data_IF_093652868453
#
_entry.id   IF_093652868453
#
_cell.length_a   1.000
_cell.length_b   1.000
_cell.length_c   1.000
_cell.angle_alpha   90.00
_cell.angle_beta   90.00
_cell.angle_gamma   90.00
#
_symmetry.space_group_name_H-M   'P 1'
#
loop_
_entity.id
_entity.type
_entity.pdbx_description
1 polymer ?
#
# COMPACT_ATOMS: atom_id res chain seq x y z
N UNK A 1 29.85 19.65 1.48
CA UNK A 1 30.23 18.53 2.66
C UNK A 1 28.66 17.72 2.38
N UNK A 2 29.11 16.58 1.94
CA UNK A 2 28.56 15.45 1.90
C UNK A 2 27.78 14.81 2.88
N UNK A 3 27.08 14.50 3.66
CA UNK A 3 26.30 13.81 4.57
C UNK A 3 26.32 12.74 4.02
N UNK A 4 27.10 11.58 4.60
CA UNK A 4 27.03 10.31 4.64
C UNK A 4 25.50 9.86 5.04
N UNK A 5 24.62 9.58 4.40
CA UNK A 5 23.33 8.64 5.02
C UNK A 5 23.88 7.14 5.13
N UNK A 6 24.72 6.90 5.94
CA UNK A 6 24.66 5.18 6.72
C UNK A 6 24.67 4.55 7.79
N UNK A 7 23.64 4.41 8.33
CA UNK A 7 23.59 3.84 9.35
C UNK A 7 22.45 2.81 9.37
N UNK A 8 23.58 1.31 8.30
CA UNK A 8 22.84 0.12 7.91
C UNK A 8 22.40 -0.49 9.15
N UNK A 9 20.66 -0.09 9.79
CA UNK A 9 19.93 -1.52 10.51
C UNK A 9 20.47 -3.04 9.59
N UNK A 10 21.22 -3.59 10.18
CA UNK A 10 21.49 -5.01 10.09
C UNK A 10 20.35 -5.85 11.60
N UNK A 11 20.14 -5.12 11.72
CA UNK A 11 18.40 -5.52 12.51
C UNK A 11 17.36 -6.87 12.04
N UNK A 12 17.42 -7.84 12.48
CA UNK A 12 16.26 -8.58 11.69
C UNK A 12 15.35 -7.81 11.60
N UNK A 13 14.47 -7.93 10.28
CA UNK A 13 12.89 -7.21 10.43
C UNK A 13 12.09 -7.65 11.83
N UNK A 14 11.48 -6.76 11.96
CA UNK A 14 10.94 -7.01 13.33
C UNK A 14 9.52 -8.03 13.09
N UNK A 15 9.35 -9.40 13.73
CA UNK A 15 8.08 -9.76 12.88
C UNK A 15 7.28 -10.17 14.74
N UNK A 16 6.87 -8.62 14.46
CA UNK A 16 6.19 -8.52 16.26
C UNK A 16 4.84 -9.57 16.29
N UNK A 17 4.63 -10.36 17.41
CA UNK A 17 3.30 -11.40 17.25
C UNK A 17 3.13 -10.93 18.96
N UNK A 18 1.59 -11.00 19.20
CA UNK A 18 0.79 -10.76 20.13
C UNK A 18 1.54 -8.71 20.51
N UNK A 19 1.53 -8.77 22.29
CA UNK A 19 2.19 -7.52 22.93
C UNK A 19 2.94 -6.74 21.82
N UNK A 20 3.94 -7.22 21.04
CA UNK A 20 5.13 -6.67 20.22
C UNK A 20 4.85 -6.87 18.97
N UNK A 21 3.24 -6.54 18.48
CA UNK A 21 3.15 -6.75 16.94
C UNK A 21 3.45 -5.20 16.57
N UNK A 22 3.23 -4.02 17.39
CA UNK A 22 3.57 -2.74 16.80
C UNK A 22 4.20 -2.12 17.60
N UNK A 23 5.32 -1.56 17.59
CA UNK A 23 6.05 -0.52 18.90
C UNK A 23 6.16 1.07 18.77
N UNK A 24 5.13 1.20 19.04
CA UNK A 24 4.55 2.90 18.70
C UNK A 24 5.63 3.46 18.61
N UNK A 25 6.71 3.69 19.83
CA UNK A 25 7.66 4.52 20.67
C UNK A 25 8.83 4.88 19.65
N UNK A 26 9.38 3.13 19.64
CA UNK A 26 10.19 3.11 18.45
C UNK A 26 9.91 3.53 16.68
N UNK A 27 8.47 3.78 16.19
CA UNK A 27 7.79 3.65 15.12
C UNK A 27 8.00 4.97 15.28
N UNK A 28 7.18 5.84 16.46
CA UNK A 28 7.41 7.28 15.87
C UNK A 28 8.94 7.73 15.42
N UNK A 29 10.26 7.39 16.57
CA UNK A 29 11.27 8.15 16.30
C UNK A 29 11.69 7.74 14.94
N UNK A 30 11.82 6.72 14.20
CA UNK A 30 11.95 6.50 13.13
C UNK A 30 11.24 7.03 12.00
N UNK A 31 10.07 7.23 12.15
CA UNK A 31 9.27 8.66 11.36
C UNK A 31 9.84 9.98 11.16
N UNK A 32 10.06 10.17 12.62
CA UNK A 32 10.89 11.54 12.91
C UNK A 32 11.08 11.92 12.09
N UNK A 33 13.06 10.78 11.95
CA UNK A 33 13.82 10.82 11.50
C UNK A 33 13.92 10.48 9.95
N UNK A 34 12.57 9.81 9.53
CA UNK A 34 12.54 9.68 7.73
C UNK A 34 12.09 10.92 7.56
N UNK A 35 11.06 11.99 8.16
CA UNK A 35 10.50 12.89 7.70
C UNK A 35 11.32 14.31 7.77
N UNK A 36 12.19 14.21 8.57
CA UNK A 36 12.85 15.62 9.21
C UNK A 36 13.54 16.14 7.83
N UNK A 37 13.83 15.53 6.89
CA UNK A 37 14.37 16.54 5.71
C UNK A 37 13.21 17.49 5.19
N UNK A 38 12.61 16.91 5.08
CA UNK A 38 10.65 17.68 4.57
C UNK A 38 9.87 18.17 5.11
N UNK A 39 10.16 18.01 6.66
CA UNK A 39 9.06 18.38 7.82
C UNK A 39 8.16 19.92 7.43
N UNK A 40 9.11 20.85 7.45
CA UNK A 40 8.63 22.45 7.47
C UNK A 40 7.94 22.53 6.02
N UNK A 41 8.24 22.04 5.32
CA UNK A 41 7.20 21.59 3.99
C UNK A 41 5.70 20.84 4.38
N UNK A 42 6.04 19.90 4.44
CA UNK A 42 4.57 19.12 5.22
C UNK A 42 4.15 19.58 6.08
N UNK A 43 4.45 21.03 7.16
CA UNK A 43 3.92 21.95 8.18
C UNK A 43 3.33 22.94 7.33
N UNK A 44 3.66 23.77 6.39
CA UNK A 44 3.54 25.15 6.19
C UNK A 44 3.67 25.08 4.37
N UNK A 45 3.90 23.80 3.67
CA UNK A 45 3.95 24.14 2.21
C UNK A 45 2.44 24.30 1.42
N UNK A 46 2.05 24.56 0.37
CA UNK A 46 1.40 24.49 -0.15
C UNK A 46 1.01 22.84 -1.13
N UNK A 47 -0.08 22.55 -1.21
CA UNK A 47 -0.33 21.53 -1.91
C UNK A 47 0.49 20.64 -3.45
N UNK A 48 1.39 21.78 -3.62
CA UNK A 48 2.11 21.26 -4.62
C UNK A 48 3.61 21.27 -3.94
N UNK A 49 3.88 22.13 -3.41
CA UNK A 49 5.30 21.96 -2.78
C UNK A 49 5.48 20.63 -1.77
N UNK A 50 4.26 19.86 -1.37
CA UNK A 50 4.05 19.15 -0.56
C UNK A 50 4.32 17.97 -1.31
N UNK A 51 3.54 17.77 -2.24
CA UNK A 51 3.41 16.72 -3.08
C UNK A 51 4.78 16.37 -3.75
N UNK A 52 5.57 17.39 -4.61
CA UNK A 52 7.21 17.56 -4.78
C UNK A 52 8.47 16.70 -3.40
N UNK A 53 7.97 17.38 -2.53
CA UNK A 53 9.12 17.08 -1.06
C UNK A 53 8.45 15.84 -1.30
N UNK A 54 7.50 15.11 -1.36
CA UNK A 54 7.27 13.68 -0.82
C UNK A 54 7.49 12.64 -1.91
N UNK A 55 7.09 13.06 -2.80
CA UNK A 55 7.57 12.21 -4.43
C UNK A 55 9.15 12.49 -4.47
N UNK A 56 10.03 13.44 -4.11
CA UNK A 56 11.27 13.46 -3.65
C UNK A 56 11.81 12.77 -3.07
N UNK A 57 11.12 12.56 -1.58
CA UNK A 57 12.10 11.77 -0.37
C UNK A 57 11.25 10.48 -0.76
N UNK A 58 10.03 9.98 -0.85
CA UNK A 58 10.15 8.77 -1.22
C UNK A 58 10.85 8.13 -2.71
N UNK A 59 10.95 8.55 -3.70
CA UNK A 59 11.97 8.27 -4.77
C UNK A 59 13.35 7.84 -4.50
N UNK A 60 13.78 8.84 -3.80
CA UNK A 60 15.38 9.38 -2.90
C UNK A 60 15.76 7.67 -1.85
N UNK A 61 14.82 7.29 -1.17
CA UNK A 61 14.79 6.64 0.23
C UNK A 61 14.28 4.78 -0.50
N UNK A 62 13.61 5.01 -1.38
CA UNK A 62 13.52 3.53 -2.34
C UNK A 62 14.35 2.84 -2.67
N UNK A 63 14.73 1.54 -2.43
CA UNK A 63 14.85 0.51 -2.52
C UNK A 63 14.23 -0.58 -3.66
N UNK A 64 14.44 -0.68 -5.09
CA UNK A 64 13.82 -1.46 -5.68
C UNK A 64 14.68 -2.87 -5.44
N UNK A 65 13.70 -4.09 -4.93
CA UNK A 65 13.43 -4.96 -4.84
C UNK A 65 13.05 -5.65 -5.78
N UNK A 66 13.57 -7.08 -6.03
CA UNK A 66 12.72 -8.13 -6.75
C UNK A 66 11.51 -8.27 -6.49
N UNK A 67 10.83 -8.64 -7.62
CA UNK A 67 9.46 -9.45 -6.83
C UNK A 67 9.36 -10.14 -6.15
N UNK A 68 10.25 -11.42 -6.64
CA UNK A 68 9.94 -12.77 -5.38
C UNK A 68 10.01 -11.87 -4.42
N UNK A 69 11.70 -11.21 -4.19
CA UNK A 69 11.65 -10.58 -2.69
C UNK A 69 10.87 -10.04 -1.82
N UNK A 70 10.16 -9.07 -2.54
CA UNK A 70 8.99 -8.28 -2.25
C UNK A 70 7.89 -9.28 -1.80
N UNK A 71 7.54 -10.24 -2.62
CA UNK A 71 6.56 -11.00 -1.96
C UNK A 71 6.77 -12.28 -0.97
N UNK A 72 8.70 -12.26 -1.01
CA UNK A 72 8.38 -12.87 -0.05
C UNK A 72 8.49 -12.44 1.62
N UNK A 73 8.70 -11.13 1.83
CA UNK A 73 8.49 -10.19 2.62
C UNK A 73 6.98 -9.93 2.88
N UNK A 74 6.46 -9.90 2.19
CA UNK A 74 4.78 -9.68 1.95
C UNK A 74 4.31 -10.54 3.19
N UNK A 75 4.65 -12.20 2.57
CA UNK A 75 3.95 -12.70 2.55
C UNK A 75 4.52 -13.41 4.89
N UNK A 76 5.80 -13.26 4.93
CA UNK A 76 6.62 -13.64 6.23
C UNK A 76 6.31 -12.84 7.13
N UNK A 77 6.44 -11.20 6.72
CA UNK A 77 5.97 -10.37 7.78
C UNK A 77 5.35 -9.62 7.46
N UNK A 78 5.08 -8.68 6.46
CA UNK A 78 4.68 -7.86 6.41
C UNK A 78 3.08 -7.57 6.28
N UNK A 79 2.39 -8.28 6.14
CA UNK A 79 0.85 -8.89 6.19
C UNK A 79 0.17 -9.73 7.64
N UNK A 80 1.42 -10.25 7.90
CA UNK A 80 1.24 -10.87 9.08
C UNK A 80 0.26 -9.40 10.10
N UNK A 81 -0.86 -10.41 10.82
CA UNK A 81 -1.64 -9.57 11.99
C UNK A 81 -0.73 -10.46 13.48
N UNK A 82 -1.38 -9.55 14.15
CA UNK A 82 -1.21 -9.88 15.79
C UNK A 82 -1.08 -11.21 16.45
N UNK A 83 -2.11 -11.46 15.45
CA UNK A 83 -2.35 -13.94 15.70
C UNK A 83 -1.00 -14.53 14.69
N UNK A 84 -0.66 -13.51 14.04
CA UNK A 84 0.41 -14.36 13.26
C UNK A 84 -0.22 -14.53 11.75
N UNK A 85 -1.47 -14.82 11.86
CA UNK A 85 -2.04 -15.09 10.54
C UNK A 85 -1.99 -14.27 9.32
N UNK A 86 -2.51 -14.39 8.32
CA UNK A 86 -2.45 -13.51 7.23
C UNK A 86 -4.06 -13.47 6.78
N UNK A 87 -4.08 -12.03 6.10
CA UNK A 87 -5.53 -11.85 6.15
C UNK A 87 -5.76 -11.12 4.92
N UNK A 88 -6.87 -11.33 3.80
CA UNK A 88 -6.95 -11.29 2.90
C UNK A 88 -7.70 -9.68 2.93
N UNK A 89 -7.06 -8.51 1.73
CA UNK A 89 -6.97 -7.29 1.97
C UNK A 89 -8.86 -7.14 1.67
N UNK A 90 -9.46 -7.60 0.52
CA UNK A 90 -11.02 -7.53 0.42
C UNK A 90 -12.32 -7.93 1.30
N UNK A 91 -11.52 -8.99 2.24
CA UNK A 91 -12.64 -9.93 2.55
C UNK A 91 -12.56 -9.69 4.58
N UNK A 92 -11.09 -8.98 4.74
CA UNK A 92 -10.74 -9.15 5.99
C UNK A 92 -10.42 -10.66 6.68
N UNK A 93 -10.41 -11.35 6.11
CA UNK A 93 -10.37 -12.91 6.51
C UNK A 93 -8.93 -13.59 6.32
N UNK A 94 -8.38 -14.53 6.54
CA UNK A 94 -6.97 -15.05 6.53
C UNK A 94 -7.13 -16.46 6.42
N UNK A 95 -5.95 -17.50 5.98
CA UNK A 95 -5.84 -18.79 6.11
C UNK A 95 -5.80 -18.84 7.85
N UNK A 96 -5.99 -20.13 8.18
CA UNK A 96 -6.38 -19.88 10.03
C UNK A 96 -5.00 -21.01 9.97
N UNK A 97 -4.26 -21.26 9.01
CA UNK A 97 -3.19 -22.76 9.66
C UNK A 97 -1.97 -22.03 8.45
N UNK A 98 -0.93 -21.76 9.48
CA UNK A 98 0.57 -21.39 9.14
C UNK A 98 1.09 -22.35 8.21
N UNK A 99 0.79 -23.78 8.10
CA UNK A 99 1.22 -24.73 6.90
C UNK A 99 0.95 -24.59 5.66
N UNK A 100 -0.26 -23.53 5.33
CA UNK A 100 -0.30 -22.71 3.91
C UNK A 100 0.75 -21.85 3.70
N UNK A 101 1.74 -21.59 4.03
CA UNK A 101 2.27 -19.92 4.16
C UNK A 101 4.18 -20.63 4.01
N UNK A 102 4.17 -21.43 3.65
CA UNK A 102 5.73 -21.71 3.35
C UNK A 102 5.54 -23.25 2.14
N UNK A 103 5.98 -22.88 1.06
CA UNK A 103 6.04 -23.82 0.16
C UNK A 103 6.61 -23.51 -1.34
N UNK A 104 7.88 -23.94 -1.34
CA UNK A 104 8.35 -23.34 -3.33
C UNK A 104 7.29 -24.17 -4.23
N UNK A 105 6.08 -24.89 -4.02
CA UNK A 105 5.23 -25.19 -5.15
C UNK A 105 4.28 -24.58 -4.90
N UNK A 106 3.77 -23.77 -6.02
CA UNK A 106 2.65 -23.07 -6.33
C UNK A 106 1.30 -23.37 -6.13
N UNK A 107 1.31 -25.22 -5.96
CA UNK A 107 -0.05 -25.88 -5.56
C UNK A 107 -0.14 -26.01 -4.91
N UNK A 108 0.81 -26.03 -3.56
CA UNK A 108 -0.14 -25.72 -2.22
C UNK A 108 0.27 -24.72 -1.44
N UNK A 109 0.56 -23.45 -1.97
CA UNK A 109 0.29 -22.25 -1.74
C UNK A 109 -1.06 -21.80 -1.34
N UNK A 110 -1.62 -21.81 0.01
CA UNK A 110 -3.18 -21.55 -0.13
C UNK A 110 -3.81 -20.91 -0.94
N UNK A 111 -5.16 -20.72 -1.05
CA UNK A 111 -5.76 -19.82 -2.23
C UNK A 111 -5.21 -18.54 -2.45
N UNK A 112 -4.20 -17.74 -2.15
CA UNK A 112 -4.15 -16.66 -1.86
C UNK A 112 -2.61 -16.22 -2.95
N UNK A 113 -2.67 -15.00 -3.81
CA UNK A 113 -1.37 -14.45 -4.64
C UNK A 113 -1.39 -12.94 -3.81
N UNK A 114 -0.35 -12.37 -4.42
CA UNK A 114 0.11 -10.64 -4.51
C UNK A 114 -0.84 -9.79 -5.50
N UNK A 115 -1.81 -9.42 -4.69
CA UNK A 115 -2.98 -8.13 -4.89
C UNK A 115 -1.95 -7.09 -5.42
N UNK A 116 -1.77 -6.14 -6.82
CA UNK A 116 -1.78 -4.62 -6.83
C UNK A 116 -2.99 -4.22 -7.09
N UNK A 117 -3.02 -3.40 -5.61
CA UNK A 117 -3.92 -2.02 -5.83
C UNK A 117 -4.39 -1.55 -6.95
N UNK A 118 -2.99 -0.55 -7.35
CA UNK A 118 -2.76 -0.20 -8.55
C UNK A 118 -2.92 -1.22 -9.59
N UNK A 119 -3.54 -1.86 -10.93
CA UNK A 119 -2.97 -2.84 -11.30
C UNK A 119 -1.82 -2.75 -11.94
N UNK A 120 -1.74 -4.19 -12.43
CA UNK A 120 0.16 -4.05 -13.13
C UNK A 120 -0.03 -3.76 -14.54
N UNK A 121 -1.14 -3.74 -15.32
CA UNK A 121 -1.63 -3.44 -16.81
C UNK A 121 -1.79 -1.82 -16.89
N UNK A 122 -2.06 -1.39 -15.68
CA UNK A 122 -1.66 0.55 -15.62
C UNK A 122 -0.53 0.72 -16.07
N UNK A 123 0.53 0.60 -15.22
CA UNK A 123 1.93 0.50 -15.43
C UNK A 123 2.87 0.09 -16.32
N UNK A 124 1.94 -0.49 -16.85
CA UNK A 124 2.81 -1.67 -18.17
C UNK A 124 3.85 -3.02 -17.59
N UNK A 125 3.53 -3.66 -16.06
CA UNK A 125 4.35 -3.93 -15.36
C UNK A 125 5.61 -3.86 -14.82
N UNK A 126 6.22 -2.34 -14.95
CA UNK A 126 7.41 -1.94 -15.04
C UNK A 126 7.72 -2.23 -13.21
N UNK A 127 9.06 -1.96 -13.29
CA UNK A 127 9.96 -1.88 -12.21
C UNK A 127 10.02 -0.29 -11.79
N UNK A 128 10.27 0.14 -11.06
CA UNK A 128 10.35 -0.46 -9.38
C UNK A 128 8.66 -0.54 -9.28
N UNK A 129 7.20 -0.08 -9.57
CA UNK A 129 6.14 -0.38 -9.13
C UNK A 129 5.76 -1.52 -8.83
N UNK A 130 6.12 -2.45 -9.90
CA UNK A 130 5.91 -4.12 -9.83
C UNK A 130 6.26 -4.62 -8.14
N UNK A 131 6.81 -3.88 -7.91
CA UNK A 131 7.74 -4.65 -6.25
C UNK A 131 7.69 -3.36 -5.31
N UNK A 132 6.62 -2.51 -5.45
CA UNK A 132 6.42 -2.13 -4.62
C UNK A 132 5.66 -2.43 -3.35
N UNK A 133 5.94 -2.52 -2.04
CA UNK A 133 5.76 -3.14 -1.06
C UNK A 133 4.29 -2.21 -1.03
N UNK A 134 3.93 -0.65 -0.58
CA UNK A 134 3.43 0.08 -0.40
C UNK A 134 1.55 -0.37 -1.10
N UNK A 135 1.83 -0.89 -2.03
CA UNK A 135 0.40 -1.40 -2.84
C UNK A 135 0.31 -2.49 -3.24
N UNK A 136 1.50 -3.90 -2.62
CA UNK A 136 1.00 -5.14 -2.76
C UNK A 136 0.79 -5.62 -1.47
N UNK A 137 -0.58 -6.23 -1.60
CA UNK A 137 -1.03 -7.32 -0.39
C UNK A 137 -1.82 -8.33 -1.30
N UNK A 138 -1.56 -9.18 0.65
CA UNK A 138 -2.20 -10.65 0.28
C UNK A 138 -3.65 -10.78 -0.25
N UNK A 139 -3.99 -11.31 -0.91
CA UNK A 139 -5.34 -11.59 -1.40
C UNK A 139 -5.75 -12.78 -1.71
N UNK A 140 -7.19 -13.11 -1.85
CA UNK A 140 -7.18 -14.53 -2.25
C UNK A 140 -7.58 -14.78 -3.94
N UNK A 141 -7.32 -16.17 -4.28
CA UNK A 141 -6.60 -15.79 -5.77
C UNK A 141 -8.17 -15.50 -6.76
N UNK A 142 -9.13 -16.25 -6.29
CA UNK A 142 -10.70 -15.57 -6.94
C UNK A 142 -11.01 -14.39 -6.38
N UNK A 143 -10.58 -13.90 -5.41
CA UNK A 143 -11.24 -12.42 -5.17
C UNK A 143 -10.36 -11.53 -5.94
N UNK A 144 -8.67 -11.82 -6.05
CA UNK A 144 -8.24 -10.84 -7.12
C UNK A 144 -8.38 -11.00 -8.24
N UNK A 145 -8.65 -12.71 -8.99
CA UNK A 145 -9.36 -12.84 -9.80
C UNK A 145 -10.77 -11.91 -10.45
N UNK A 146 -11.21 -11.51 -9.85
CA UNK A 146 -12.77 -11.28 -9.87
C UNK A 146 -12.59 -9.74 -10.06
N UNK A 147 -11.96 -9.25 -9.03
CA UNK A 147 -11.45 -7.45 -8.79
C UNK A 147 -10.68 -7.27 -10.36
N UNK A 148 -10.16 -7.84 -10.57
CA UNK A 148 -9.34 -7.87 -12.09
C UNK A 148 -8.52 -6.80 -12.43
N UNK A 149 -8.32 -5.90 -13.51
CA UNK A 149 -8.23 -4.27 -13.38
C UNK A 149 -9.12 -3.41 -12.89
N UNK A 150 -10.50 -3.57 -12.60
CA UNK A 150 -11.42 -2.83 -12.24
C UNK A 150 -11.10 -1.64 -10.98
N UNK A 151 -11.72 -0.12 -11.69
CA UNK A 151 -11.19 0.96 -10.83
C UNK A 151 -12.04 0.24 -9.46
N UNK A 152 -11.63 1.14 -8.41
CA UNK A 152 -12.02 1.02 -6.85
C UNK A 152 -13.22 2.28 -6.54
N UNK A 153 -14.14 1.90 -6.69
CA UNK A 153 -15.59 2.51 -6.42
C UNK A 153 -16.63 1.96 -5.63
N UNK A 154 -17.42 2.99 -4.74
CA UNK A 154 -18.79 2.23 -4.53
C UNK A 154 -19.35 1.97 -5.43
N UNK A 155 -20.14 0.78 -5.39
CA UNK A 155 -21.02 0.25 -6.54
C UNK A 155 -22.24 -0.53 -6.63
N UNK A 156 -23.24 -0.82 -7.39
CA UNK A 156 -24.31 -1.95 -7.18
C UNK A 156 -24.02 -2.48 -8.27
N UNK A 157 -23.67 -3.34 -8.14
CA UNK A 157 -23.48 -4.87 -8.34
C UNK A 157 -23.46 -6.07 -8.14
N UNK A 158 -23.07 -7.27 -8.52
CA UNK A 158 -22.60 -8.71 -8.44
C UNK A 158 -22.14 -8.91 -7.29
N UNK A 159 -22.61 -9.09 -5.71
CA UNK A 159 -22.03 -9.19 -4.41
C UNK A 159 -21.09 -10.30 -4.73
N UNK A 160 -19.96 -10.45 -4.27
CA UNK A 160 -19.26 -11.92 -4.50
C UNK A 160 -18.92 -12.20 -2.97
N UNK A 161 -19.31 -13.34 -2.60
CA UNK A 161 -19.07 -13.42 -0.78
C UNK A 161 -17.49 -13.45 -0.31
N UNK A 162 -17.42 -12.97 0.90
CA UNK A 162 -16.02 -12.77 1.34
C UNK A 162 -14.96 -11.78 0.38
N UNK A 163 -15.15 -11.13 -0.81
CA UNK A 163 -14.47 -10.03 -1.68
C UNK A 163 -15.10 -9.21 -1.79
N UNK A 164 -16.24 -8.92 -2.59
CA UNK A 164 -16.79 -7.41 -2.91
C UNK A 164 -17.88 -7.20 -3.80
N UNK A 165 -18.32 -6.10 -4.40
CA UNK A 165 -19.39 -6.09 -5.36
C UNK A 165 -18.61 -5.78 -6.79
N UNK A 166 -18.78 -6.17 -7.42
CA UNK A 166 -18.08 -6.23 -9.01
C UNK A 166 -19.58 -5.57 -9.62
N UNK A 167 -19.14 -4.40 -10.31
CA UNK A 167 -19.99 -3.93 -11.64
C UNK A 167 -19.08 -4.25 -13.43
N UNK A 168 -19.54 -4.95 -13.76
CA UNK A 168 -19.04 -5.66 -14.99
C UNK A 168 -19.17 -4.57 -16.27
N UNK A 169 -20.51 -3.83 -15.83
CA UNK A 169 -20.53 -2.85 -17.14
C UNK A 169 -19.49 -1.33 -17.07
N UNK A 170 -19.11 -1.12 -15.88
CA UNK A 170 -18.71 0.08 -15.95
C UNK A 170 -16.79 -0.15 -15.49
N UNK A 171 -16.74 -1.75 -15.08
CA UNK A 171 -15.20 -1.99 -14.82
C UNK A 171 -14.81 -1.32 -13.19
N UNK A 172 -15.92 -1.63 -12.58
CA UNK A 172 -15.50 -1.19 -10.90
C UNK A 172 -15.59 -2.19 -9.96
N UNK A 173 -15.12 -2.62 -8.80
CA UNK A 173 -14.91 -3.04 -7.76
C UNK A 173 -15.38 -2.40 -6.58
N UNK A 174 -16.21 -2.47 -5.79
CA UNK A 174 -15.97 -2.64 -4.21
C UNK A 174 -15.85 -3.11 -3.32
N UNK A 175 -14.78 -2.74 -2.51
CA UNK A 175 -14.21 -4.18 -1.52
C UNK A 175 -14.74 -4.07 -0.67
N UNK A 176 -15.21 -5.36 0.35
CA UNK A 176 -15.88 -5.92 1.36
C UNK A 176 -15.02 -5.13 2.83
N UNK A 177 -13.99 -5.42 2.69
CA UNK A 177 -12.88 -4.63 3.48
C UNK A 177 -11.57 -3.88 2.50
N UNK A 178 -10.94 -3.37 3.90
CA UNK A 178 -9.50 -2.63 3.22
C UNK A 178 -9.93 -1.77 2.43
N UNK A 179 -11.23 -0.66 2.74
CA UNK A 179 -11.14 0.49 2.06
C UNK A 179 -10.20 1.46 1.92
N UNK A 180 -10.18 1.93 3.40
CA UNK A 180 -8.71 2.40 3.67
C UNK A 180 -7.34 2.31 3.62
N UNK A 181 -6.87 0.83 3.42
CA UNK A 181 -5.60 0.41 3.12
C UNK A 181 -5.51 0.40 1.78
N UNK A 182 -6.84 0.74 0.51
CA UNK A 182 -6.69 0.47 -0.67
C UNK A 182 -6.42 2.10 -1.12
N UNK A 183 -7.06 2.99 -0.17
CA UNK A 183 -7.08 4.48 -0.92
C UNK A 183 -6.01 4.50 -0.66
N UNK A 184 -5.26 4.59 0.50
CA UNK A 184 -4.00 4.90 1.18
C UNK A 184 -2.90 4.61 -0.02
N UNK A 185 -2.82 3.32 -0.46
CA UNK A 185 -2.09 2.55 -1.46
C UNK A 185 -2.26 3.04 -2.62
N UNK A 186 -3.15 3.81 -2.94
CA UNK A 186 -3.57 4.42 -4.25
C UNK A 186 -2.62 5.82 -4.12
N UNK A 187 -3.44 6.94 -3.05
CA UNK A 187 -2.70 8.11 -2.82
C UNK A 187 -0.87 7.74 -2.92
N UNK A 188 -0.28 7.28 -2.50
CA UNK A 188 0.89 6.64 -2.40
C UNK A 188 1.47 6.32 -3.37
N UNK A 189 1.11 5.36 -4.30
CA UNK A 189 1.13 5.41 -5.55
C UNK A 189 1.34 6.62 -6.83
N UNK A 190 0.14 7.01 -6.54
CA UNK A 190 0.11 8.81 -7.05
C UNK A 190 1.25 9.50 -6.56
N UNK A 191 1.75 9.92 -5.61
CA UNK A 191 2.69 10.44 -5.29
C UNK A 191 3.93 10.36 -5.85
N UNK A 192 4.06 8.55 -5.86
CA UNK A 192 5.58 8.11 -5.71
C UNK A 192 6.05 7.59 -7.24
N UNK A 193 4.36 7.80 -7.99
CA UNK A 193 4.95 7.12 -9.56
C UNK A 193 4.34 7.89 -10.91
N UNK A 194 4.46 8.97 -10.73
CA UNK A 194 3.60 10.14 -11.32
C UNK A 194 3.55 9.58 -12.44
N UNK A 195 2.16 9.95 -13.43
CA UNK A 195 2.06 9.60 -14.87
C UNK A 195 1.74 8.49 -15.44
N UNK A 196 1.42 7.37 -14.07
CA UNK A 196 0.98 6.09 -14.84
C UNK A 196 -0.75 5.85 -14.30
N UNK A 197 -1.17 6.39 -14.22
CA UNK A 197 -2.70 6.12 -13.59
C UNK A 197 -3.47 7.60 -14.32
N UNK A 198 -4.85 7.34 -14.63
CA UNK A 198 -5.69 8.32 -15.55
C UNK A 198 -5.61 8.55 -16.83
N UNK A 199 -4.68 7.84 -17.42
CA UNK A 199 -5.07 8.10 -19.36
C UNK A 199 -6.20 7.19 -19.59
N UNK A 200 -6.80 6.03 -18.79
CA UNK A 200 -7.87 4.93 -19.54
C UNK A 200 -9.19 5.38 -18.65
N UNK A 201 -10.24 5.42 -19.23
CA UNK A 201 -11.46 5.14 -18.38
C UNK A 201 -11.46 3.77 -17.35
N UNK A 202 -10.43 2.97 -17.28
CA UNK A 202 -10.86 1.86 -16.36
C UNK A 202 -9.61 1.79 -15.03
N UNK A 203 -9.04 3.57 -15.15
CA UNK A 203 -7.74 3.58 -14.69
C UNK A 203 -8.66 4.95 -13.61
N UNK A 204 -8.16 5.20 -11.83
CA UNK A 204 -8.79 6.20 -11.34
C UNK A 204 -8.42 7.25 -11.68
N UNK A 205 -9.26 8.18 -11.64
CA UNK A 205 -9.47 9.10 -12.34
C UNK A 205 -9.24 10.59 -11.01
N UNK A 206 -8.76 11.65 -11.80
CA UNK A 206 -9.27 12.85 -10.62
C UNK A 206 -10.51 12.88 -10.29
N UNK A 207 -11.83 12.39 -10.61
CA UNK A 207 -12.95 12.37 -10.16
C UNK A 207 -13.32 11.44 -9.14
N UNK A 208 -12.34 10.26 -9.34
CA UNK A 208 -12.59 8.99 -8.26
C UNK A 208 -11.42 9.20 -6.82
N UNK A 209 -10.58 10.33 -7.28
CA UNK A 209 -10.09 10.50 -5.77
C UNK A 209 -10.99 10.85 -4.84
N UNK A 210 -11.89 11.58 -5.32
CA UNK A 210 -13.20 11.63 -3.62
C UNK A 210 -13.68 10.65 -3.08
N UNK A 211 -13.53 9.64 -4.18
CA UNK A 211 -14.35 8.36 -3.37
C UNK A 211 -12.75 7.66 -2.37
N UNK A 212 -12.04 8.16 -2.74
CA UNK A 212 -10.68 7.45 -2.43
C UNK A 212 -10.18 8.26 -0.68
N UNK A 213 -10.35 9.62 -1.01
CA UNK A 213 -10.50 10.49 0.34
C UNK A 213 -11.42 10.41 1.30
N UNK A 214 -12.68 9.99 0.67
CA UNK A 214 -13.74 9.59 1.71
C UNK A 214 -13.88 8.33 2.38
N UNK A 215 -13.34 7.35 1.83
CA UNK A 215 -12.77 5.74 1.91
C UNK A 215 -11.71 5.86 3.09
N UNK A 216 -10.58 7.34 2.98
CA UNK A 216 -9.12 7.80 3.53
C UNK A 216 -9.73 7.89 5.27
N UNK A 217 -10.87 8.78 5.10
CA UNK A 217 -11.91 9.34 6.25
C UNK A 217 -12.25 8.16 6.85
N UNK A 218 -13.30 7.52 6.35
CA UNK A 218 -14.29 6.57 6.73
C UNK A 218 -13.35 5.42 7.73
N UNK A 219 -12.45 5.08 6.85
CA UNK A 219 -12.04 4.21 7.79
C UNK A 219 -10.14 4.24 7.98
N UNK A 220 -9.98 4.76 9.57
CA UNK A 220 -8.73 5.47 9.94
C UNK A 220 -7.63 4.21 9.92
N UNK A 221 -6.52 5.11 9.94
CA UNK A 221 -5.26 3.60 9.59
C UNK A 221 -5.61 2.75 11.39
N UNK A 222 -4.76 1.81 10.95
CA UNK A 222 -5.07 0.92 12.22
C UNK A 222 -3.47 0.66 12.31
N UNK A 223 -3.37 -0.28 13.42
CA UNK A 223 -2.09 -0.55 13.91
C UNK A 223 -1.52 -1.59 12.99
N UNK A 224 -2.06 -2.07 12.01
CA UNK A 224 -2.00 -3.41 10.98
C UNK A 224 -1.23 -2.51 10.10
N UNK A 225 -1.71 -1.45 9.74
CA UNK A 225 -1.05 -0.39 8.91
C UNK A 225 0.44 -0.05 8.82
N UNK A 226 0.18 0.58 10.54
CA UNK A 226 1.39 1.43 11.30
C UNK A 226 2.61 0.38 11.02
N UNK A 227 1.99 -1.11 11.42
CA UNK A 227 3.21 -2.21 10.94
C UNK A 227 3.82 -2.30 9.95
N UNK A 228 2.82 -2.16 8.60
CA UNK A 228 3.37 -2.51 7.84
C UNK A 228 4.14 -1.20 7.20
N UNK A 229 3.68 -0.43 7.73
CA UNK A 229 4.48 0.72 6.98
C UNK A 229 6.05 0.96 7.66
N UNK A 230 5.99 0.64 8.39
CA UNK A 230 7.33 0.28 9.89
C UNK A 230 7.94 -0.88 9.00
N UNK A 231 7.85 -2.27 8.69
CA UNK A 231 8.33 -3.01 8.61
C UNK A 231 8.60 -3.29 6.84
N UNK A 232 7.35 -2.26 6.14
CA UNK A 232 8.26 -1.82 5.17
C UNK A 232 9.73 -1.09 4.93
N UNK A 233 9.47 0.39 5.48
CA UNK A 233 10.49 1.13 5.82
C UNK A 233 11.93 0.02 6.01
N UNK A 234 12.31 -0.77 6.84
CA UNK A 234 12.85 -1.73 6.79
C UNK A 234 13.67 -2.31 5.69
N UNK A 235 12.80 -3.02 4.83
CA UNK A 235 13.08 -3.69 3.86
C UNK A 235 13.22 -2.83 2.58
N UNK A 236 12.49 -1.53 2.48
CA UNK A 236 11.92 -0.91 0.98
C UNK A 236 12.81 0.54 1.01
N UNK A 237 12.85 0.86 2.07
CA UNK A 237 13.45 2.04 2.69
C UNK A 237 12.15 3.18 3.21
N UNK A 238 11.60 3.84 2.16
CA UNK A 238 10.70 4.41 2.42
C UNK A 238 9.49 3.94 3.08
N UNK A 239 8.55 5.21 3.09
CA UNK A 239 7.29 5.08 3.97
C UNK A 239 6.29 5.76 3.53
N UNK A 240 4.82 5.13 3.62
CA UNK A 240 3.29 5.52 2.88
C UNK A 240 3.15 7.00 3.88
N UNK A 241 3.06 7.79 3.40
CA UNK A 241 2.88 8.97 4.42
C UNK A 241 1.80 9.46 4.72
N UNK A 242 0.64 8.88 3.99
CA UNK A 242 -1.08 8.94 4.55
C UNK A 242 -1.25 7.90 5.52
N UNK A 243 -0.63 7.20 5.70
CA UNK A 243 -0.52 6.36 7.14
C UNK A 243 0.36 7.10 8.52
N UNK A 244 1.40 7.28 8.28
CA UNK A 244 1.99 8.56 9.24
C UNK A 244 1.41 9.86 9.57
N UNK A 245 0.93 10.51 8.61
CA UNK A 245 0.25 11.99 8.72
C UNK A 245 -0.72 11.23 7.68
N UNK A 246 -2.02 11.09 8.35
CA UNK A 246 -3.21 10.89 7.49
C UNK A 246 -3.97 12.00 6.86
N UNK A 247 -3.40 13.34 7.78
CA UNK A 247 -4.11 15.01 7.23
C UNK A 247 -3.59 15.25 6.18
N UNK A 248 -2.45 14.48 5.59
CA UNK A 248 -1.61 15.33 4.55
C UNK A 248 -2.47 14.39 3.21
N UNK A 249 -3.37 13.95 3.41
CA UNK A 249 -4.64 13.66 2.26
C UNK A 249 -4.92 14.80 1.93
N UNK A 250 -5.52 15.77 2.97
CA UNK A 250 -6.26 16.53 2.48
C UNK A 250 -6.09 18.14 1.90
N UNK A 251 -4.34 17.79 2.16
CA UNK A 251 -3.43 19.20 1.63
C UNK A 251 -2.47 18.62 0.49
N UNK A 252 -1.98 17.31 -0.11
CA UNK A 252 -1.37 17.43 -0.88
C UNK A 252 -2.02 17.27 -2.57
N UNK A 253 -1.83 18.36 -3.70
CA UNK A 253 -1.84 18.30 -4.59
C UNK A 253 -1.72 17.28 -5.33
N UNK A 254 -2.81 16.10 -5.69
CA UNK A 254 -2.59 14.77 -6.33
C UNK A 254 -2.79 14.82 -7.98
N UNK A 255 -3.09 16.35 -8.38
CA UNK A 255 -3.25 16.51 -10.05
C UNK A 255 -1.88 16.04 -10.44
N UNK A 256 -1.20 16.25 -9.66
CA UNK A 256 0.80 16.55 -10.51
C UNK A 256 0.50 14.85 -10.45
N UNK A 257 0.28 13.66 -9.66
CA UNK A 257 0.29 12.59 -9.82
C UNK A 257 -0.67 11.61 -10.92
N UNK A 258 -1.68 12.19 -11.64
CA UNK A 258 -1.85 11.54 -12.66
C UNK A 258 -1.57 11.43 -14.30
N UNK A 259 -1.67 11.17 -14.81
CA UNK A 259 -1.02 10.93 -16.69
C UNK A 259 -1.69 12.56 -17.19
N UNK A 260 -1.16 12.68 -18.08
CA UNK A 260 -1.43 14.03 -18.73
C UNK A 260 -1.87 13.87 -20.07
#
# INVERSE_FOLDING_TARGET
MIHSYATHRNAPVRVGIGEDYYAEEADAADRDEYYSSVQDVLERGDGEDIYQSLNGLLGSTHRDLSYKTARRHLYKTIDRRPDGALYYLYSGEGPKNEEEVDGPNRRRLGNYNCEHVVPQSWFHKRRPMKSDLHHLFTEKVRCNSSRANYNLAEVEGESLPNCGIVDHKDDEFEPHAGKGEVARATMYFLVRHPGYVGDRRVETSPEDLKQLLEWHEQYPVTDYERHRNDTIQDVQGNRNPFIDYPELAEKVDFQSGFAS
#
